data_IF_935243051068
#
_entry.id   IF_935243051068
#
_cell.length_a   1.000
_cell.length_b   1.000
_cell.length_c   1.000
_cell.angle_alpha   90.00
_cell.angle_beta   90.00
_cell.angle_gamma   90.00
#
_symmetry.space_group_name_H-M   'P 1'
#
loop_
_entity.id
_entity.type
_entity.pdbx_description
1 polymer ?
#
# COMPACT_ATOMS: atom_id res chain seq x y z
N UNK A 1 -24.14 -77.05 61.22
CA UNK A 1 -24.86 -76.04 60.77
C UNK A 1 -23.70 -75.64 59.54
N UNK A 2 -24.27 -75.29 58.55
CA UNK A 2 -25.84 -74.62 57.54
C UNK A 2 -24.41 -74.64 56.55
N UNK A 3 -25.67 -75.10 55.31
CA UNK A 3 -25.26 -75.04 53.46
C UNK A 3 -25.77 -74.04 52.93
N UNK A 4 -24.79 -73.56 52.34
CA UNK A 4 -24.74 -71.88 50.94
C UNK A 4 -24.16 -72.74 49.86
N UNK A 5 -25.00 -73.32 48.66
CA UNK A 5 -26.00 -73.08 47.98
C UNK A 5 -25.69 -72.18 47.28
N UNK A 6 -25.15 -72.83 45.79
CA UNK A 6 -24.73 -72.30 44.76
C UNK A 6 -25.97 -71.29 44.30
N UNK A 7 -25.86 -70.06 43.48
CA UNK A 7 -26.94 -69.71 42.13
C UNK A 7 -26.18 -69.05 41.51
N UNK A 8 -26.23 -70.09 40.06
CA UNK A 8 -25.43 -69.21 38.75
C UNK A 8 -26.54 -68.16 38.65
N UNK A 9 -26.24 -67.04 38.08
CA UNK A 9 -26.98 -65.61 37.50
C UNK A 9 -26.76 -65.88 36.39
N UNK A 10 -27.63 -65.64 35.06
CA UNK A 10 -27.35 -65.68 33.78
C UNK A 10 -27.00 -64.14 33.46
N UNK A 11 -26.30 -63.78 32.49
CA UNK A 11 -25.97 -62.92 31.81
C UNK A 11 -26.95 -62.75 30.55
N UNK A 12 -28.03 -61.61 30.79
CA UNK A 12 -28.52 -61.55 29.25
C UNK A 12 -27.44 -60.95 28.29
N UNK A 13 -27.70 -61.42 26.97
CA UNK A 13 -26.87 -60.76 26.22
C UNK A 13 -27.81 -60.05 25.48
N UNK A 14 -27.42 -58.55 25.54
CA UNK A 14 -27.90 -57.51 24.51
C UNK A 14 -27.09 -57.48 23.34
N UNK A 15 -28.10 -58.51 22.43
CA UNK A 15 -27.56 -58.26 20.95
C UNK A 15 -28.05 -56.88 20.43
N UNK A 16 -26.95 -55.57 20.58
CA UNK A 16 -27.13 -54.64 20.23
C UNK A 16 -27.07 -54.46 18.10
N UNK A 17 -28.25 -54.82 17.85
CA UNK A 17 -28.36 -54.84 16.36
C UNK A 17 -27.73 -53.80 15.76
N UNK A 18 -26.35 -54.23 14.97
CA UNK A 18 -25.76 -53.38 13.93
C UNK A 18 -26.09 -52.64 13.42
N UNK A 19 -25.94 -51.34 12.73
CA UNK A 19 -26.42 -50.92 11.97
C UNK A 19 -26.56 -51.71 10.44
N UNK A 20 -27.99 -51.30 9.40
CA UNK A 20 -27.73 -51.91 7.92
C UNK A 20 -26.81 -51.14 7.71
N UNK A 21 -26.74 -51.64 6.31
CA UNK A 21 -25.24 -51.98 5.00
C UNK A 21 -25.61 -50.36 4.53
N UNK A 22 -27.00 -50.43 4.32
CA UNK A 22 -28.13 -49.19 3.86
C UNK A 22 -28.27 -48.14 4.70
N UNK A 23 -27.70 -48.31 6.18
CA UNK A 23 -27.78 -46.63 7.42
C UNK A 23 -26.40 -46.10 7.06
N UNK A 24 -25.18 -47.62 6.73
CA UNK A 24 -23.54 -47.25 6.88
C UNK A 24 -23.72 -46.13 5.84
N UNK A 25 -24.36 -46.53 4.56
CA UNK A 25 -24.36 -45.74 3.24
C UNK A 25 -24.89 -44.36 3.44
N UNK A 26 -25.74 -44.04 4.13
CA UNK A 26 -26.18 -42.85 3.90
C UNK A 26 -25.23 -41.48 5.03
N UNK A 27 -24.63 -42.35 5.82
CA UNK A 27 -24.16 -41.60 7.11
C UNK A 27 -22.85 -41.91 6.09
N UNK A 28 -22.16 -42.21 5.14
CA UNK A 28 -20.89 -41.75 4.78
C UNK A 28 -21.16 -41.17 4.05
N UNK A 29 -22.36 -40.65 2.99
CA UNK A 29 -22.86 -39.75 1.88
C UNK A 29 -22.88 -38.59 2.97
N UNK A 30 -23.27 -38.45 3.96
CA UNK A 30 -23.81 -37.23 4.55
C UNK A 30 -22.42 -36.95 5.17
N UNK A 31 -21.86 -37.57 5.68
CA UNK A 31 -20.15 -37.19 5.62
C UNK A 31 -19.43 -36.44 4.88
N UNK A 32 -19.61 -36.92 3.66
CA UNK A 32 -18.90 -36.94 2.61
C UNK A 32 -19.30 -35.74 2.25
N UNK A 33 -20.80 -35.16 1.82
CA UNK A 33 -21.17 -33.71 1.95
C UNK A 33 -20.75 -32.22 2.95
N UNK A 34 -20.78 -33.24 3.87
CA UNK A 34 -19.99 -32.20 5.23
C UNK A 34 -18.22 -32.22 5.33
N UNK A 35 -17.83 -33.03 4.83
CA UNK A 35 -16.60 -32.62 4.21
C UNK A 35 -16.15 -31.87 2.98
N UNK A 36 -17.17 -32.15 1.69
CA UNK A 36 -16.64 -30.85 0.86
C UNK A 36 -17.54 -29.82 1.26
N UNK A 37 -18.52 -29.14 1.63
CA UNK A 37 -18.52 -28.21 2.91
C UNK A 37 -17.18 -27.38 3.20
N UNK A 38 -17.40 -28.01 4.03
CA UNK A 38 -15.88 -27.72 4.87
C UNK A 38 -14.53 -27.25 3.93
N UNK A 39 -14.53 -28.42 2.81
CA UNK A 39 -13.30 -27.78 1.92
C UNK A 39 -13.39 -26.83 1.01
N UNK A 40 -14.59 -26.11 0.82
CA UNK A 40 -14.88 -25.31 -0.09
C UNK A 40 -15.11 -23.94 0.79
N UNK A 41 -15.44 -23.87 1.93
CA UNK A 41 -15.31 -23.10 3.46
C UNK A 41 -13.80 -22.67 3.42
N UNK A 42 -12.98 -23.35 4.03
CA UNK A 42 -11.33 -23.66 3.90
C UNK A 42 -10.54 -22.98 2.51
N UNK A 43 -11.33 -23.26 1.32
CA UNK A 43 -10.48 -22.52 -0.06
C UNK A 43 -11.60 -21.16 0.01
N UNK A 44 -12.42 -20.93 0.13
CA UNK A 44 -13.26 -19.52 0.24
C UNK A 44 -12.02 -18.71 1.30
N UNK A 45 -11.91 -19.02 2.93
CA UNK A 45 -11.61 -18.27 3.40
C UNK A 45 -9.57 -18.17 3.31
N UNK A 46 -9.23 -19.02 2.29
CA UNK A 46 -7.89 -19.10 1.96
C UNK A 46 -7.97 -17.69 0.63
N UNK A 47 -8.44 -17.82 -0.01
CA UNK A 47 -8.81 -16.70 -1.70
C UNK A 47 -8.92 -15.22 -0.65
N UNK A 48 -9.85 -15.10 0.15
CA UNK A 48 -10.12 -14.30 0.78
C UNK A 48 -8.90 -13.53 1.58
N UNK A 49 -8.23 -14.03 1.81
CA UNK A 49 -6.77 -14.02 2.97
C UNK A 49 -5.61 -13.80 1.84
N UNK A 50 -5.39 -14.27 0.60
CA UNK A 50 -4.97 -13.49 -0.38
C UNK A 50 -4.97 -12.28 -0.61
N UNK A 51 -6.09 -12.00 -0.85
CA UNK A 51 -6.76 -10.81 -1.72
C UNK A 51 -6.01 -9.39 -0.67
N UNK A 52 -6.90 -9.61 0.69
CA UNK A 52 -6.56 -8.43 1.11
C UNK A 52 -4.71 -8.35 2.12
N UNK A 53 -4.22 -9.46 1.40
CA UNK A 53 -2.88 -8.97 1.41
C UNK A 53 -2.33 -8.52 0.22
N UNK A 54 -2.68 -8.86 -0.83
CA UNK A 54 -2.69 -8.14 -1.89
C UNK A 54 -2.84 -6.19 -1.76
N UNK A 55 -4.40 -6.05 -1.17
CA UNK A 55 -4.50 -4.42 -1.15
C UNK A 55 -3.68 -3.83 -0.08
N UNK A 56 -3.26 -4.54 0.85
CA UNK A 56 -2.18 -3.91 2.01
C UNK A 56 -0.58 -3.61 1.06
N UNK A 57 -0.02 -5.12 0.38
CA UNK A 57 0.77 -4.33 -0.56
C UNK A 57 0.56 -3.47 -1.28
N UNK A 58 -0.39 -3.36 -2.38
CA UNK A 58 -0.36 -2.37 -3.25
C UNK A 58 -0.95 -0.93 -2.51
N UNK A 59 -1.14 -1.07 -1.50
CA UNK A 59 -1.88 0.55 -0.75
C UNK A 59 -0.14 1.07 -0.22
N UNK A 60 1.01 0.15 0.24
CA UNK A 60 1.70 0.27 0.65
C UNK A 60 3.19 1.07 -0.40
N UNK A 61 3.08 0.27 -1.88
CA UNK A 61 3.81 0.64 -3.10
C UNK A 61 3.38 1.95 -3.28
N UNK A 62 1.84 2.06 -3.47
CA UNK A 62 0.95 3.32 -3.46
C UNK A 62 1.27 4.84 -2.50
N UNK A 63 1.91 4.12 -1.70
CA UNK A 63 2.27 5.49 -0.66
C UNK A 63 3.90 5.72 -0.39
N UNK A 64 4.24 4.52 -0.71
CA UNK A 64 6.16 4.72 -1.13
C UNK A 64 6.07 5.61 -2.16
N UNK A 65 5.58 5.61 -3.20
CA UNK A 65 5.90 5.70 -4.76
C UNK A 65 4.85 7.81 -4.61
N UNK A 66 3.89 8.30 -3.50
CA UNK A 66 3.39 9.45 -3.42
C UNK A 66 4.69 10.01 -2.25
N UNK A 67 5.30 9.76 -1.60
CA UNK A 67 6.22 9.92 -1.07
C UNK A 67 7.24 10.04 -1.40
N UNK A 68 7.86 9.40 -2.60
CA UNK A 68 9.17 9.85 -3.45
C UNK A 68 8.87 10.87 -4.52
N UNK A 69 7.44 11.10 -5.25
CA UNK A 69 6.90 12.20 -6.12
C UNK A 69 6.94 13.37 -4.59
N UNK A 70 6.68 13.36 -3.24
CA UNK A 70 7.07 14.24 -2.50
C UNK A 70 8.22 15.13 -2.00
N UNK A 71 8.99 13.77 -1.92
CA UNK A 71 10.62 14.28 -1.77
C UNK A 71 11.10 14.85 -3.02
N UNK A 72 11.25 14.37 -4.77
CA UNK A 72 11.52 14.75 -5.28
C UNK A 72 10.86 16.35 -6.04
N UNK A 73 9.76 16.91 -5.49
CA UNK A 73 9.21 18.01 -5.40
C UNK A 73 9.94 18.81 -4.15
N UNK A 74 10.19 18.63 -3.15
CA UNK A 74 11.16 18.69 -2.41
C UNK A 74 12.67 19.07 -2.88
N UNK A 75 13.29 18.31 -3.36
CA UNK A 75 14.34 18.59 -4.04
C UNK A 75 14.58 19.59 -5.54
N UNK A 76 13.37 19.62 -5.65
CA UNK A 76 13.44 20.76 -6.99
C UNK A 76 13.04 22.20 -6.57
N UNK A 77 12.71 22.23 -5.52
CA UNK A 77 12.46 23.58 -4.71
C UNK A 77 12.96 23.82 -3.88
N UNK A 78 14.20 22.98 -3.42
CA UNK A 78 15.86 23.42 -3.00
C UNK A 78 16.59 23.60 -3.66
N UNK A 79 16.73 23.11 -4.97
CA UNK A 79 17.79 23.49 -6.03
C UNK A 79 17.02 24.75 -6.74
N UNK A 80 15.63 25.35 -6.86
CA UNK A 80 15.20 26.72 -7.56
C UNK A 80 15.60 27.39 -6.24
N UNK A 81 15.21 27.47 -5.10
CA UNK A 81 15.75 28.56 -4.16
C UNK A 81 17.17 28.82 -4.22
N UNK A 82 18.06 27.36 -3.97
CA UNK A 82 19.68 27.82 -3.91
C UNK A 82 20.19 28.50 -5.78
N UNK A 83 19.18 28.70 -7.06
CA UNK A 83 19.69 29.06 -8.13
C UNK A 83 18.75 30.79 -7.73
N UNK A 84 17.54 30.83 -7.41
CA UNK A 84 17.01 32.57 -6.94
C UNK A 84 18.15 32.83 -6.09
N UNK A 85 18.69 32.27 -4.85
CA UNK A 85 19.67 32.91 -3.80
C UNK A 85 21.29 33.44 -5.09
N UNK A 86 21.64 32.85 -6.00
CA UNK A 86 22.48 33.13 -6.88
C UNK A 86 22.33 34.10 -7.42
N UNK A 87 21.25 34.11 -8.46
CA UNK A 87 20.67 35.48 -8.69
C UNK A 87 20.41 36.75 -7.75
N UNK A 88 20.07 36.74 -6.74
CA UNK A 88 19.70 37.55 -5.74
C UNK A 88 21.07 38.05 -5.70
N UNK A 89 22.37 37.32 -4.93
CA UNK A 89 23.91 37.97 -4.80
C UNK A 89 24.29 38.17 -6.26
N UNK A 90 24.36 38.37 -7.41
CA UNK A 90 24.48 38.80 -8.38
C UNK A 90 23.93 40.07 -8.77
N UNK A 91 22.75 39.98 -8.89
CA UNK A 91 21.44 41.80 -9.08
C UNK A 91 22.25 42.51 -8.04
N UNK A 92 22.54 42.08 -6.66
CA UNK A 92 22.89 42.99 -5.35
C UNK A 92 24.48 43.47 -5.45
N UNK A 93 24.70 42.70 -6.21
CA UNK A 93 26.44 43.76 -6.67
C UNK A 93 26.58 44.68 -7.61
N UNK A 94 25.28 43.92 -8.88
CA UNK A 94 25.43 45.01 -9.97
C UNK A 94 24.52 46.51 -9.69
N UNK A 95 23.54 46.16 -8.78
CA UNK A 95 23.06 47.15 -7.97
C UNK A 95 23.74 48.25 -6.99
N UNK A 96 24.52 47.58 -6.38
CA UNK A 96 25.52 48.51 -5.39
C UNK A 96 26.80 48.85 -6.55
N UNK A 97 27.15 48.08 -7.54
CA UNK A 97 28.08 48.96 -8.44
C UNK A 97 27.22 50.17 -9.01
N UNK A 98 25.93 49.96 -9.55
CA UNK A 98 25.37 51.27 -10.14
C UNK A 98 25.08 52.33 -9.07
N UNK A 99 24.58 51.93 -7.79
CA UNK A 99 24.64 53.04 -6.72
C UNK A 99 26.24 54.19 -6.10
N UNK A 100 27.14 53.27 -6.21
CA UNK A 100 28.65 53.45 -6.41
C UNK A 100 28.91 54.79 -7.48
N UNK A 101 28.22 54.28 -8.81
CA UNK A 101 28.74 54.94 -10.18
C UNK A 101 27.85 56.24 -9.71
N UNK A 102 26.89 56.65 -9.45
CA UNK A 102 25.64 57.63 -9.00
C UNK A 102 26.28 58.61 -8.55
N UNK A 103 26.94 57.97 -6.92
CA UNK A 103 27.59 58.80 -6.11
C UNK A 103 28.42 59.35 -6.32
N UNK A 104 29.71 58.91 -7.21
CA UNK A 104 30.74 59.20 -7.60
C UNK A 104 30.03 60.41 -8.76
N UNK A 105 29.12 60.63 -9.54
CA UNK A 105 29.12 61.16 -10.56
C UNK A 105 28.05 62.63 -9.80
N UNK A 106 27.17 62.25 -8.59
CA UNK A 106 26.42 63.42 -7.99
C UNK A 106 27.85 64.25 -7.61
N UNK A 107 28.78 63.84 -6.82
CA UNK A 107 30.01 64.23 -6.46
C UNK A 107 30.93 65.32 -6.96
N UNK A 108 31.11 64.75 -8.66
CA UNK A 108 31.70 65.07 -9.70
C UNK A 108 30.79 66.25 -10.01
N UNK A 109 29.95 66.19 -9.96
CA UNK A 109 28.67 67.31 -10.63
C UNK A 109 28.77 68.46 -9.52
N UNK A 110 28.88 68.37 -8.14
CA UNK A 110 29.00 69.19 -6.74
C UNK A 110 30.11 69.87 -7.27
N UNK A 111 31.72 68.98 -7.71
CA UNK A 111 32.45 69.68 -7.19
C UNK A 111 33.10 70.81 -8.38
N UNK A 112 31.80 70.14 -9.58
CA UNK A 112 32.39 71.07 -10.61
C UNK A 112 31.32 72.50 -10.57
N UNK A 113 29.98 72.14 -9.77
CA UNK A 113 29.04 73.89 -9.23
C UNK A 113 30.13 74.38 -8.00
N UNK A 114 31.32 74.04 -7.48
CA UNK A 114 31.94 74.32 -6.87
C UNK A 114 32.95 75.23 -6.92
N UNK A 115 33.41 75.39 -8.34
CA UNK A 115 34.91 75.43 -9.31
C UNK A 115 34.69 77.59 -9.52
N UNK A 116 35.26 77.95 -9.08
CA UNK A 116 35.21 79.40 -8.87
C UNK A 116 34.79 80.19 -10.34
N UNK A 117 33.71 80.96 -10.88
CA UNK A 117 33.11 81.98 -11.86
C UNK A 117 33.94 81.68 -12.71
N UNK A 118 35.66 82.69 -12.44
CA UNK A 118 36.91 82.97 -13.50
C UNK A 118 37.02 82.03 -13.97
N UNK A 119 36.80 80.48 -13.49
CA UNK A 119 37.01 79.50 -14.64
C UNK A 119 36.58 79.30 -15.90
N UNK A 120 34.62 79.59 -15.87
CA UNK A 120 33.71 79.05 -17.16
C UNK A 120 33.73 80.63 -17.72
N UNK A 121 34.65 81.42 -17.79
CA UNK A 121 34.02 82.17 -19.08
C UNK A 121 35.25 81.53 -20.33
N UNK A 122 35.82 80.79 -19.98
CA UNK A 122 36.83 79.95 -20.99
C UNK A 122 36.45 78.66 -21.44
N UNK A 123 35.27 78.26 -21.10
CA UNK A 123 35.24 76.82 -21.85
C UNK A 123 33.74 77.08 -22.75
N UNK A 124 34.04 76.31 -24.12
CA UNK A 124 32.84 76.39 -24.73
C UNK A 124 31.96 74.83 -24.90
N UNK A 125 30.92 75.05 -24.04
CA UNK A 125 30.00 74.00 -24.22
C UNK A 125 28.57 73.70 -23.42
N UNK A 126 28.49 74.80 -22.23
CA UNK A 126 27.49 74.52 -20.85
C UNK A 126 26.13 74.00 -21.05
N UNK A 127 25.42 74.17 -22.28
CA UNK A 127 23.90 73.59 -22.05
C UNK A 127 24.26 72.11 -22.58
N UNK A 128 24.44 71.64 -23.41
CA UNK A 128 24.78 70.54 -24.16
C UNK A 128 25.50 69.24 -23.53
N UNK A 129 26.34 69.71 -22.82
CA UNK A 129 27.07 68.79 -21.92
C UNK A 129 25.97 68.66 -20.33
N UNK A 130 25.27 69.56 -20.12
CA UNK A 130 24.51 69.01 -18.66
C UNK A 130 23.26 68.33 -19.09
N UNK A 131 22.64 68.85 -20.75
CA UNK A 131 21.59 67.57 -21.28
C UNK A 131 21.89 66.34 -21.19
N UNK A 132 22.95 66.10 -21.56
CA UNK A 132 23.59 64.64 -21.84
C UNK A 132 24.19 64.42 -20.38
N UNK A 133 24.90 64.69 -19.43
CA UNK A 133 24.92 64.23 -17.83
C UNK A 133 23.10 63.78 -17.44
N UNK A 134 22.43 64.77 -17.45
CA UNK A 134 20.93 64.45 -16.89
C UNK A 134 20.54 62.69 -17.90
N UNK A 135 20.48 63.36 -18.85
CA UNK A 135 19.85 61.96 -19.62
C UNK A 135 20.69 60.45 -19.31
N UNK A 136 21.85 60.97 -18.63
CA UNK A 136 22.78 59.34 -18.65
C UNK A 136 22.43 59.09 -16.86
N UNK A 137 22.23 60.14 -15.91
CA UNK A 137 21.82 59.81 -14.71
C UNK A 137 20.04 59.63 -14.48
N UNK A 138 19.31 60.04 -16.11
CA UNK A 138 17.97 59.81 -15.90
C UNK A 138 18.00 57.99 -16.32
N UNK A 139 18.93 57.54 -17.08
CA UNK A 139 18.92 55.83 -17.82
C UNK A 139 19.61 55.36 -16.56
N UNK A 140 20.70 55.69 -15.71
CA UNK A 140 21.07 54.98 -14.51
C UNK A 140 20.44 54.79 -13.36
N UNK A 141 19.03 55.53 -13.05
CA UNK A 141 18.16 55.84 -12.00
C UNK A 141 16.92 54.92 -12.93
N UNK A 142 16.97 54.84 -14.05
CA UNK A 142 16.03 54.02 -14.28
C UNK A 142 16.60 52.28 -14.20
N UNK A 143 17.59 51.61 -14.69
CA UNK A 143 18.18 51.00 -14.28
C UNK A 143 17.87 50.72 -13.16
N UNK A 144 18.37 51.04 -11.99
CA UNK A 144 18.10 50.95 -10.71
C UNK A 144 16.99 50.73 -10.33
N UNK A 145 16.17 51.37 -10.69
CA UNK A 145 14.39 50.84 -10.68
C UNK A 145 14.16 49.61 -11.09
N UNK A 146 14.66 49.55 -12.26
CA UNK A 146 14.40 47.99 -12.86
C UNK A 146 15.21 46.87 -12.46
N UNK A 147 16.12 46.86 -11.24
CA UNK A 147 16.86 45.89 -11.05
C UNK A 147 16.73 45.59 -9.58
N UNK A 148 16.23 46.84 -8.57
CA UNK A 148 15.45 46.20 -7.68
C UNK A 148 13.86 45.93 -7.86
N UNK A 149 13.03 46.07 -8.78
CA UNK A 149 12.24 45.74 -8.98
C UNK A 149 12.00 44.15 -9.34
N UNK A 150 13.01 44.09 -10.08
CA UNK A 150 13.22 42.60 -10.62
C UNK A 150 14.05 41.94 -9.31
N UNK A 151 14.72 42.17 -7.97
CA UNK A 151 15.13 42.02 -6.64
C UNK A 151 14.41 41.79 -5.62
N UNK A 152 12.80 42.70 -5.80
CA UNK A 152 12.09 42.04 -5.13
C UNK A 152 11.10 41.01 -5.86
N UNK A 153 10.87 41.20 -6.56
CA UNK A 153 9.93 39.82 -7.60
C UNK A 153 10.64 38.29 -7.30
N UNK A 154 12.51 38.14 -6.97
CA UNK A 154 12.84 37.17 -6.96
C UNK A 154 12.90 36.79 -5.02
N UNK A 155 12.91 37.70 -4.65
CA UNK A 155 12.47 37.88 -3.07
C UNK A 155 11.00 37.13 -2.90
N UNK A 156 9.93 37.62 -3.22
CA UNK A 156 9.07 36.98 -3.57
C UNK A 156 8.65 35.56 -3.32
N UNK A 157 9.25 35.47 -5.02
CA UNK A 157 9.26 34.07 -5.26
C UNK A 157 9.93 33.16 -4.83
N UNK A 158 10.81 33.63 -3.83
CA UNK A 158 11.85 32.76 -2.75
C UNK A 158 10.72 32.08 -1.80
N UNK A 159 10.05 33.60 -0.91
CA UNK A 159 9.26 33.15 0.20
C UNK A 159 8.67 31.89 -0.05
N UNK A 160 8.03 32.31 -1.25
CA UNK A 160 6.55 31.29 -1.64
C UNK A 160 7.18 29.96 -1.99
N UNK A 161 8.17 30.11 -1.86
CA UNK A 161 9.18 28.77 -2.39
C UNK A 161 9.12 28.24 -1.11
N UNK A 162 9.93 28.61 -0.32
CA UNK A 162 10.09 28.55 1.22
C UNK A 162 8.84 28.23 2.13
N UNK A 163 7.59 28.85 2.16
CA UNK A 163 6.42 28.15 2.27
C UNK A 163 6.03 27.18 2.13
N UNK A 164 6.03 26.82 0.87
CA UNK A 164 5.56 25.20 0.08
C UNK A 164 6.60 24.54 0.90
N UNK A 165 8.25 24.66 0.91
CA UNK A 165 8.62 23.37 1.05
C UNK A 165 8.41 23.12 2.57
N UNK A 166 8.44 23.93 3.49
CA UNK A 166 8.39 24.08 4.70
C UNK A 166 7.01 23.09 5.10
N UNK A 167 5.56 23.23 4.11
CA UNK A 167 4.08 22.74 4.21
C UNK A 167 4.53 21.08 3.40
N UNK A 168 5.90 21.12 2.28
CA UNK A 168 6.08 19.88 1.74
C UNK A 168 6.91 18.69 2.85
N UNK A 169 7.72 19.38 3.44
CA UNK A 169 8.34 18.28 4.34
C UNK A 169 7.44 18.47 5.45
N UNK A 170 6.25 18.96 6.10
CA UNK A 170 5.47 18.60 6.77
C UNK A 170 4.50 17.71 6.45
N UNK A 171 4.28 17.57 4.87
CA UNK A 171 3.69 16.41 4.54
C UNK A 171 4.48 15.02 4.41
N UNK A 172 6.06 15.33 3.95
CA UNK A 172 6.20 14.25 3.82
C UNK A 172 6.67 13.41 4.73
N UNK A 173 7.12 14.24 6.17
CA UNK A 173 7.38 14.00 7.31
C UNK A 173 5.99 13.06 7.89
N UNK A 174 4.68 13.08 8.01
CA UNK A 174 3.14 12.51 7.88
C UNK A 174 3.63 11.35 7.19
N UNK A 175 3.51 11.38 5.84
CA UNK A 175 3.81 10.23 5.17
C UNK A 175 4.31 8.81 5.25
N UNK A 176 5.99 9.49 5.92
CA UNK A 176 6.67 8.19 6.39
C UNK A 176 6.36 7.99 7.71
N UNK A 177 6.04 8.90 8.39
CA UNK A 177 4.86 8.42 9.52
C UNK A 177 4.35 7.22 9.57
N UNK A 178 3.50 7.48 8.41
CA UNK A 178 1.82 6.51 8.41
C UNK A 178 2.21 5.17 7.56
N UNK A 179 4.02 5.65 6.50
CA UNK A 179 4.46 4.33 5.94
C UNK A 179 4.85 3.51 7.07
N UNK A 180 5.85 4.03 8.05
CA UNK A 180 6.28 2.87 8.86
C UNK A 180 5.11 2.38 9.69
N UNK A 181 4.25 3.02 10.19
CA UNK A 181 2.89 2.10 10.95
C UNK A 181 2.00 1.18 9.72
N UNK A 182 1.92 1.39 8.36
CA UNK A 182 1.24 0.33 7.42
C UNK A 182 2.61 -0.64 7.37
N UNK A 183 3.65 -0.67 7.24
CA UNK A 183 4.67 -1.75 7.15
C UNK A 183 4.99 -2.44 8.02
N UNK A 184 4.85 -2.04 9.38
CA UNK A 184 4.59 -2.88 10.49
C UNK A 184 3.41 -3.35 10.63
N UNK A 185 2.05 -2.81 10.51
CA UNK A 185 0.94 -3.81 10.13
C UNK A 185 0.87 -4.75 9.29
N UNK A 186 1.26 -4.66 7.88
CA UNK A 186 1.88 -5.52 7.12
C UNK A 186 2.92 -6.66 7.72
N UNK A 187 4.03 -6.51 8.08
CA UNK A 187 4.78 -7.61 8.95
C UNK A 187 3.87 -8.08 9.64
N UNK A 188 3.16 -7.74 11.05
CA UNK A 188 2.07 -8.56 11.75
C UNK A 188 1.51 -8.99 10.95
N UNK A 189 0.42 -9.28 10.28
CA UNK A 189 -0.49 -9.54 9.23
C UNK A 189 0.27 -10.52 8.33
N UNK A 190 0.76 -10.47 7.57
CA UNK A 190 2.20 -11.28 6.90
C UNK A 190 2.30 -12.47 7.95
N UNK A 191 2.89 -12.33 9.20
CA UNK A 191 3.41 -13.38 10.07
C UNK A 191 2.23 -14.32 10.06
N UNK A 192 1.10 -13.22 10.87
CA UNK A 192 -0.70 -13.71 11.30
C UNK A 192 -0.82 -15.11 10.29
N UNK A 193 -1.12 -14.26 8.83
CA UNK A 193 -1.50 -15.23 7.84
C UNK A 193 -0.57 -16.28 7.31
N UNK A 194 0.85 -16.16 7.41
CA UNK A 194 1.76 -17.48 7.46
C UNK A 194 1.20 -18.52 8.14
N UNK A 195 0.90 -18.74 9.43
CA UNK A 195 0.85 -19.34 10.19
C UNK A 195 -0.70 -19.85 10.41
N UNK A 196 -1.57 -19.07 9.52
CA UNK A 196 -2.85 -19.19 9.10
C UNK A 196 -3.16 -20.11 7.81
N UNK A 197 -2.39 -19.80 6.97
CA UNK A 197 -1.73 -20.35 5.81
C UNK A 197 -1.38 -21.89 6.03
N UNK A 198 -0.56 -22.18 6.65
CA UNK A 198 0.33 -23.54 7.24
C UNK A 198 -1.16 -24.06 8.13
N UNK A 199 -1.63 -23.83 8.34
CA UNK A 199 -3.10 -24.47 8.96
C UNK A 199 -4.15 -24.95 8.25
N UNK A 200 -4.07 -23.87 7.68
CA UNK A 200 -5.37 -24.27 6.49
C UNK A 200 -4.75 -25.19 5.45
N UNK A 201 -3.96 -25.39 4.75
CA UNK A 201 -2.92 -26.32 4.28
C UNK A 201 -2.73 -27.64 4.98
N UNK A 202 -2.57 -27.84 6.08
CA UNK A 202 -2.59 -28.81 7.23
C UNK A 202 -4.76 -29.37 7.15
N UNK A 203 -5.09 -28.52 7.54
CA UNK A 203 -6.72 -28.79 7.28
C UNK A 203 -7.11 -29.26 6.44
N UNK A 204 -6.75 -28.61 4.91
CA UNK A 204 -7.50 -29.18 3.29
C UNK A 204 -6.55 -30.73 3.07
N UNK A 205 -5.33 -30.97 3.96
CA UNK A 205 -4.99 -32.20 3.47
C UNK A 205 -5.78 -33.47 4.20
N UNK A 206 -5.88 -32.97 5.48
CA UNK A 206 -6.80 -33.82 6.05
C UNK A 206 -8.03 -33.98 5.87
N UNK A 207 -8.64 -32.85 5.93
CA UNK A 207 -10.33 -33.41 5.10
C UNK A 207 -10.19 -33.67 3.68
N UNK A 208 -9.03 -34.03 2.50
CA UNK A 208 -8.98 -34.38 1.62
C UNK A 208 -8.91 -35.97 1.67
N UNK A 209 -8.04 -36.71 2.52
CA UNK A 209 -7.33 -37.75 3.10
C UNK A 209 -8.38 -38.25 3.68
N UNK A 210 -9.42 -37.41 4.65
CA UNK A 210 -10.71 -37.78 4.92
C UNK A 210 -12.07 -38.27 3.68
N UNK A 211 -12.03 -37.34 3.28
CA UNK A 211 -12.74 -37.26 1.81
C UNK A 211 -12.24 -39.41 0.98
N UNK A 212 -11.08 -39.09 0.63
CA UNK A 212 -10.52 -40.44 -0.02
C UNK A 212 -11.04 -41.70 0.41
N UNK A 213 -11.02 -41.17 1.53
CA UNK A 213 -11.61 -42.57 2.67
C UNK A 213 -12.27 -42.69 3.02
N UNK A 214 -13.87 -41.93 3.15
CA UNK A 214 -15.06 -42.29 3.11
C UNK A 214 -15.48 -42.52 1.42
N UNK A 215 -14.88 -42.14 0.47
CA UNK A 215 -15.25 -42.21 -0.91
C UNK A 215 -15.30 -44.00 -1.26
N UNK A 216 -14.26 -44.58 -0.72
CA UNK A 216 -13.52 -45.61 -0.64
C UNK A 216 -14.10 -46.47 0.40
N UNK A 217 -15.11 -46.22 1.05
CA UNK A 217 -16.03 -46.97 2.15
C UNK A 217 -16.94 -46.68 1.43
N UNK A 218 -17.45 -46.15 0.63
CA UNK A 218 -19.49 -45.52 0.01
C UNK A 218 -19.01 -46.42 -0.95
N UNK A 219 -18.07 -46.63 -1.70
CA UNK A 219 -17.91 -47.93 -2.97
C UNK A 219 -18.02 -49.17 -2.56
N UNK A 220 -17.15 -49.36 -1.33
CA UNK A 220 -17.21 -50.73 -0.68
C UNK A 220 -18.94 -51.43 -0.39
N UNK A 221 -19.44 -50.34 0.84
CA UNK A 221 -20.69 -50.32 0.94
C UNK A 221 -21.70 -50.12 -0.28
N UNK A 222 -21.34 -49.96 -1.14
CA UNK A 222 -22.28 -50.01 -2.20
C UNK A 222 -22.20 -51.09 -2.95
N UNK A 223 -20.84 -51.93 -3.34
CA UNK A 223 -20.57 -53.03 -3.81
C UNK A 223 -21.41 -54.31 -2.97
N UNK A 224 -21.29 -54.10 -1.55
CA UNK A 224 -21.63 -55.32 -0.14
C UNK A 224 -22.99 -55.29 -0.64
N UNK A 225 -23.42 -54.11 -0.76
CA UNK A 225 -25.54 -53.84 -0.54
C UNK A 225 -25.92 -54.41 -2.04
N UNK A 226 -24.97 -54.22 -3.03
CA UNK A 226 -25.05 -54.86 -4.68
C UNK A 226 -24.86 -56.47 -4.85
N UNK A 227 -23.83 -56.82 -3.81
CA UNK A 227 -23.80 -58.36 -3.65
C UNK A 227 -24.81 -59.11 -2.68
N UNK A 228 -25.37 -58.64 -1.51
CA UNK A 228 -26.23 -58.60 -0.85
C UNK A 228 -27.96 -59.13 -1.38
N UNK A 229 -28.16 -57.79 -2.31
CA UNK A 229 -29.53 -58.16 -3.11
C UNK A 229 -29.19 -59.09 -4.23
N UNK A 230 -28.13 -59.18 -4.63
CA UNK A 230 -28.44 -60.33 -5.71
C UNK A 230 -28.37 -61.61 -5.35
N UNK A 231 -27.82 -61.96 -4.09
CA UNK A 231 -27.76 -62.78 -3.14
C UNK A 231 -29.43 -63.42 -2.59
N UNK A 232 -30.09 -62.34 -2.11
CA UNK A 232 -31.42 -62.31 -1.85
C UNK A 232 -32.68 -62.93 -2.80
N UNK A 233 -32.14 -62.16 -4.43
CA UNK A 233 -32.57 -62.38 -5.69
C UNK A 233 -32.63 -63.25 -6.10
N UNK A 234 -30.97 -64.01 -5.99
CA UNK A 234 -31.17 -65.78 -6.42
C UNK A 234 -32.05 -66.69 -5.29
N UNK A 235 -31.69 -66.73 -3.93
CA UNK A 235 -32.07 -67.11 -3.18
C UNK A 235 -34.11 -67.50 -3.16
N UNK A 236 -34.41 -65.89 -3.43
CA UNK A 236 -35.99 -65.76 -3.74
C UNK A 236 -36.38 -66.83 -4.96
N UNK A 237 -35.57 -66.61 -6.02
CA UNK A 237 -36.08 -67.31 -7.42
C UNK A 237 -35.49 -69.00 -7.54
N UNK A 238 -34.64 -69.75 -6.51
CA UNK A 238 -34.37 -70.98 -6.32
C UNK A 238 -35.84 -71.16 -5.33
N UNK A 239 -36.47 -70.57 -4.16
CA UNK A 239 -37.05 -70.94 -3.68
C UNK A 239 -38.74 -70.59 -4.10
N UNK A 240 -38.97 -70.02 -5.13
CA UNK A 240 -39.97 -69.98 -6.02
C UNK A 240 -39.81 -71.44 -6.93
N UNK A 241 -38.57 -71.84 -7.56
CA UNK A 241 -38.29 -72.99 -8.23
C UNK A 241 -38.69 -74.16 -7.39
N UNK A 242 -38.50 -74.48 -6.54
CA UNK A 242 -38.84 -74.99 -5.54
C UNK A 242 -40.26 -75.75 -5.12
N UNK A 243 -40.29 -74.42 -5.22
CA UNK A 243 -42.31 -74.37 -4.92
C UNK A 243 -43.24 -74.86 -6.17
N UNK A 244 -43.10 -74.70 -7.02
CA UNK A 244 -43.00 -74.94 -8.40
C UNK A 244 -43.07 -76.37 -8.59
N UNK A 245 -41.97 -77.34 -8.39
CA UNK A 245 -41.91 -78.40 -8.77
C UNK A 245 -41.60 -79.56 -7.44
N UNK A 246 -42.54 -78.58 -6.41
CA UNK A 246 -42.95 -79.42 -5.29
C UNK A 246 -44.74 -79.90 -5.27
N UNK A 247 -45.22 -79.23 -6.06
CA UNK A 247 -46.89 -79.24 -6.77
C UNK A 247 -47.09 -80.12 -7.63
#
# INVERSE_FOLDING_TARGET
MRKLVLLAAALPSLALAAPSAHDQLKETEAAIAQEKARQQELATQEAQTQKALAEVQHTLVRKAHSLRETENSLLASEEKIAALSRQQEEKGAVLQKHRAALAAMVSAAIRMSQMPPSAALLMPGDLGNTLKASRILASLTASIKQESAALNAQLLEMDALQQRLKESRAHASAQQKQLKMDQIELSHRLNERKTLMARLDSEQSAVKTRLTNLNQRASSLKDLIGMLEKQRKEEESRHRTRLSQGS
#
